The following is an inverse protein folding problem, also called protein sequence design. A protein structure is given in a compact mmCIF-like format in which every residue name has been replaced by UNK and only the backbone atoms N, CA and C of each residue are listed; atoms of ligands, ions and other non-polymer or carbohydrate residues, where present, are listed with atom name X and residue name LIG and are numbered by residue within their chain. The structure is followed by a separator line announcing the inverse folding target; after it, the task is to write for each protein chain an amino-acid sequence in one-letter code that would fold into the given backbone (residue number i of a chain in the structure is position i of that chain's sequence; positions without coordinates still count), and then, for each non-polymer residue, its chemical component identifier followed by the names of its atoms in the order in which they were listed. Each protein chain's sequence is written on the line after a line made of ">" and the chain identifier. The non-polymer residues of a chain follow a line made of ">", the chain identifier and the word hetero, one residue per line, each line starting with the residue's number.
data_IF_801387000084
#
_entry.id   IF_801387000084
#
_cell.length_a   1.000
_cell.length_b   1.000
_cell.length_c   1.000
_cell.angle_alpha   90.00
_cell.angle_beta   90.00
_cell.angle_gamma   90.00
#
_symmetry.space_group_name_H-M   'P 1'
#
loop_
_entity.id
_entity.type
_entity.pdbx_description
1 polymer ?
#
# COMPACT_ATOMS: atom_id res chain seq x y z
N UNK A 1 10.64 5.98 1.05
CA UNK A 1 11.80 5.56 1.77
C UNK A 1 11.94 4.55 2.57
N UNK A 2 10.92 3.73 2.99
CA UNK A 2 11.08 2.20 3.45
C UNK A 2 11.81 1.64 2.56
N UNK A 3 11.83 1.01 1.95
CA UNK A 3 12.53 0.16 0.59
C UNK A 3 14.12 0.63 0.63
N UNK A 4 13.92 1.77 0.22
CA UNK A 4 15.59 2.34 -0.03
C UNK A 4 16.19 2.59 1.19
N UNK A 5 16.08 2.95 2.61
CA UNK A 5 16.07 2.19 3.82
C UNK A 5 16.69 0.62 4.11
N UNK A 6 15.97 -0.28 3.69
CA UNK A 6 16.33 -1.96 3.88
C UNK A 6 17.05 -1.96 2.98
N UNK A 7 17.36 -1.63 2.00
CA UNK A 7 18.45 -1.72 0.75
C UNK A 7 19.68 -1.63 1.73
N UNK A 8 20.15 -0.09 1.99
CA UNK A 8 21.42 0.32 2.86
C UNK A 8 21.60 -0.68 3.70
N UNK A 9 20.25 -1.10 4.81
CA UNK A 9 20.65 -1.77 6.01
C UNK A 9 21.01 -3.09 5.28
N UNK A 10 20.32 -3.84 4.58
CA UNK A 10 21.11 -4.91 3.95
C UNK A 10 21.81 -4.78 3.60
N UNK A 11 22.68 -4.29 2.67
CA UNK A 11 24.09 -4.44 2.51
C UNK A 11 25.17 -3.91 3.50
N UNK A 12 24.66 -3.05 4.45
CA UNK A 12 25.74 -3.03 5.42
C UNK A 12 25.55 -4.11 6.74
N UNK A 13 24.40 -5.07 6.28
CA UNK A 13 24.53 -6.35 7.30
C UNK A 13 25.00 -7.44 6.66
N UNK A 14 25.05 -7.77 5.14
CA UNK A 14 25.51 -8.78 4.29
C UNK A 14 27.44 -8.10 4.18
N UNK A 15 27.56 -7.03 3.84
CA UNK A 15 28.91 -6.39 4.55
C UNK A 15 29.72 -6.72 5.94
N UNK A 16 29.17 -6.46 6.61
CA UNK A 16 29.31 -6.91 8.12
C UNK A 16 29.36 -8.46 8.61
N UNK A 17 28.30 -9.42 7.99
CA UNK A 17 28.43 -10.68 7.67
C UNK A 17 30.00 -10.79 7.01
N UNK A 18 30.28 -10.95 6.04
CA UNK A 18 31.60 -10.92 5.64
C UNK A 18 33.08 -10.83 5.69
N UNK A 19 33.05 -9.62 6.52
CA UNK A 19 34.17 -9.09 7.40
C UNK A 19 33.98 -9.91 8.48
N UNK A 20 33.11 -10.54 9.41
CA UNK A 20 33.62 -11.18 10.45
C UNK A 20 33.63 -12.82 10.04
N UNK A 21 32.90 -13.27 8.68
CA UNK A 21 33.70 -14.70 8.43
C UNK A 21 35.03 -14.34 7.77
N UNK A 22 35.72 -13.37 7.08
CA UNK A 22 37.04 -13.25 6.80
C UNK A 22 37.89 -12.90 8.35
N UNK A 23 37.40 -12.54 8.88
CA UNK A 23 38.51 -12.43 10.39
C UNK A 23 38.25 -13.56 11.03
N UNK A 24 37.50 -14.62 10.91
CA UNK A 24 37.28 -15.88 11.73
C UNK A 24 38.02 -16.82 11.05
N UNK A 25 37.92 -16.74 9.64
CA UNK A 25 38.93 -17.62 8.37
C UNK A 25 40.83 -17.41 8.76
N UNK A 26 40.72 -15.74 8.70
CA UNK A 26 42.21 -15.51 9.32
C UNK A 26 42.70 -16.11 10.26
N UNK A 27 41.73 -16.37 11.59
CA UNK A 27 42.11 -16.65 12.67
C UNK A 27 42.20 -17.91 13.23
N UNK A 28 41.26 -18.65 12.02
CA UNK A 28 40.92 -20.60 12.59
C UNK A 28 41.20 -21.36 11.75
N UNK A 29 42.62 -22.21 11.62
CA UNK A 29 42.97 -22.71 10.56
C UNK A 29 41.86 -24.09 10.44
N UNK A 30 41.84 -24.38 8.99
CA UNK A 30 41.19 -25.15 8.44
C UNK A 30 40.08 -25.18 8.24
N UNK A 31 39.44 -23.56 8.16
CA UNK A 31 38.01 -23.21 7.91
C UNK A 31 37.32 -22.67 6.36
N UNK A 32 37.98 -23.30 5.65
CA UNK A 32 37.68 -23.27 4.05
C UNK A 32 36.01 -23.34 3.40
N UNK A 33 35.69 -23.89 4.91
CA UNK A 33 33.74 -23.84 4.54
C UNK A 33 33.37 -22.58 4.85
N UNK A 34 33.83 -21.46 5.72
CA UNK A 34 32.85 -20.18 5.95
C UNK A 34 32.99 -19.63 4.97
N UNK A 35 33.37 -19.63 4.18
CA UNK A 35 33.84 -18.19 3.35
C UNK A 35 32.20 -18.54 2.45
N UNK A 36 32.18 -20.13 1.94
CA UNK A 36 30.85 -20.75 1.59
C UNK A 36 29.58 -20.69 1.79
N UNK A 37 30.16 -20.68 3.34
CA UNK A 37 28.77 -20.96 4.30
C UNK A 37 28.39 -19.29 4.58
N UNK A 38 28.80 -18.67 4.41
CA UNK A 38 28.65 -17.17 4.11
C UNK A 38 28.14 -16.66 3.22
N UNK A 39 28.46 -17.27 1.96
CA UNK A 39 28.00 -16.69 1.00
C UNK A 39 26.48 -17.60 0.83
N UNK A 40 26.38 -18.51 0.91
CA UNK A 40 24.47 -19.21 1.42
C UNK A 40 24.19 -18.75 2.44
N UNK A 41 24.53 -18.36 3.34
CA UNK A 41 23.28 -17.82 4.19
C UNK A 41 23.21 -16.23 3.71
N UNK A 42 24.23 -14.94 3.26
CA UNK A 42 24.26 -14.08 2.50
C UNK A 42 22.97 -14.07 1.23
N UNK A 43 23.26 -15.05 0.53
CA UNK A 43 21.95 -15.56 -0.35
C UNK A 43 20.45 -15.28 0.10
N UNK A 44 20.43 -16.20 0.82
CA UNK A 44 19.09 -16.49 1.48
C UNK A 44 18.30 -15.01 2.28
N UNK A 45 19.75 -14.55 2.63
CA UNK A 45 18.90 -13.01 3.28
C UNK A 45 18.56 -11.98 2.16
N UNK A 46 19.72 -11.98 1.53
CA UNK A 46 19.39 -11.12 -0.22
C UNK A 46 18.12 -11.78 -0.64
N UNK A 47 17.52 -12.81 -0.73
CA UNK A 47 16.43 -13.91 -1.22
C UNK A 47 15.13 -13.39 -0.63
N UNK A 48 15.05 -13.33 0.46
CA UNK A 48 13.87 -13.14 1.18
C UNK A 48 13.44 -11.42 1.17
N UNK A 49 14.65 -10.58 1.25
CA UNK A 49 14.25 -9.32 1.04
C UNK A 49 14.07 -8.82 -0.66
N UNK A 50 14.74 -9.58 -1.52
CA UNK A 50 14.22 -9.19 -2.70
C UNK A 50 12.75 -9.68 -3.10
N UNK A 51 12.48 -10.67 -2.39
CA UNK A 51 11.05 -11.42 -2.51
C UNK A 51 9.84 -9.92 -1.96
N UNK A 52 10.74 -9.90 -0.48
CA UNK A 52 9.49 -8.53 -0.17
C UNK A 52 9.22 -7.45 -0.49
N UNK A 53 10.65 -7.12 -1.42
CA UNK A 53 10.48 -5.82 -2.15
C UNK A 53 9.72 -5.68 -3.21
N UNK A 54 9.99 -7.08 -4.14
CA UNK A 54 9.47 -7.45 -5.08
C UNK A 54 7.76 -7.38 -4.99
N UNK A 55 7.44 -8.15 -3.80
CA UNK A 55 5.63 -8.02 -3.69
C UNK A 55 5.32 -6.69 -3.56
N UNK A 56 5.62 -6.02 -2.46
CA UNK A 56 5.56 -4.54 -1.87
C UNK A 56 5.34 -3.73 -3.77
N UNK A 57 6.65 -3.62 -4.28
CA UNK A 57 6.34 -3.02 -5.61
C UNK A 57 5.45 -3.16 -6.62
N UNK A 58 5.32 -4.37 -6.93
CA UNK A 58 4.15 -5.31 -7.70
C UNK A 58 2.66 -4.83 -7.23
N UNK A 59 2.50 -5.08 -5.92
CA UNK A 59 1.14 -4.36 -5.36
C UNK A 59 0.60 -2.60 -5.53
N UNK A 60 2.00 -2.00 -5.74
CA UNK A 60 1.88 -1.18 -5.76
C UNK A 60 1.62 -0.33 -7.47
N UNK A 61 2.51 -1.24 -8.26
CA UNK A 61 2.42 -1.29 -9.58
C UNK A 61 1.06 -1.45 -10.22
N UNK A 62 0.34 -2.57 -9.60
CA UNK A 62 -1.04 -3.18 -9.70
C UNK A 62 -2.36 -2.48 -9.25
N UNK A 63 -1.86 -1.66 -8.82
CA UNK A 63 -2.61 -0.62 -7.97
C UNK A 63 -3.80 -1.38 -7.05
N UNK A 64 -3.00 -2.51 -6.45
CA UNK A 64 -3.77 -3.47 -5.56
C UNK A 64 -3.98 -1.95 -4.19
N UNK A 65 -5.29 -2.80 -3.90
CA UNK A 65 -6.24 -1.86 -2.17
C UNK A 65 -5.13 -2.37 -1.55
N UNK A 66 -4.45 -1.45 -0.74
CA UNK A 66 -3.79 -0.87 0.19
C UNK A 66 -4.68 -1.02 1.71
N UNK A 67 -5.59 -0.82 1.86
CA UNK A 67 -6.34 -0.94 3.21
C UNK A 67 -7.65 -1.30 2.73
N UNK A 68 -8.10 -2.76 3.11
CA UNK A 68 -9.44 -3.29 2.89
C UNK A 68 -10.52 -2.54 4.14
N UNK A 69 -9.94 -2.50 5.26
CA UNK A 69 -10.58 -1.49 6.48
C UNK A 69 -11.21 -0.17 6.13
N UNK A 70 -10.07 0.52 5.68
CA UNK A 70 -10.29 1.74 4.95
C UNK A 70 -11.25 2.13 3.82
N UNK A 71 -11.82 1.24 3.18
CA UNK A 71 -12.55 1.28 1.86
C UNK A 71 -13.54 0.18 2.47
N UNK A 72 -13.82 -0.14 3.30
CA UNK A 72 -14.97 -1.09 4.43
C UNK A 72 -16.00 0.25 4.57
N UNK A 73 -15.20 1.45 5.50
CA UNK A 73 -15.75 2.20 6.46
C UNK A 73 -16.01 3.12 5.46
N UNK A 74 -15.24 3.64 4.55
CA UNK A 74 -15.54 5.02 3.10
C UNK A 74 -16.73 4.07 2.34
N UNK A 75 -17.36 2.84 2.28
CA UNK A 75 -18.39 2.52 1.72
C UNK A 75 -19.81 2.58 2.24
N UNK A 76 -18.97 2.23 4.18
CA UNK A 76 -20.09 2.61 4.93
C UNK A 76 -20.61 3.80 4.89
N UNK A 77 -19.53 5.07 5.25
CA UNK A 77 -20.03 6.34 4.98
C UNK A 77 -20.35 6.96 3.98
N UNK A 78 -20.38 6.56 2.87
CA UNK A 78 -20.97 6.86 1.47
C UNK A 78 -22.56 6.44 1.45
N UNK A 79 -22.69 5.06 1.82
CA UNK A 79 -24.02 4.71 2.44
C UNK A 79 -24.84 4.78 3.50
N UNK A 80 -24.43 5.69 4.25
CA UNK A 80 -25.38 5.81 5.09
C UNK A 80 -26.63 6.84 5.11
N UNK A 81 -26.31 7.43 4.24
CA UNK A 81 -28.08 8.64 3.56
C UNK A 81 -28.64 7.45 2.41
N UNK A 82 -28.38 6.22 2.51
CA UNK A 82 -29.47 5.44 1.38
C UNK A 82 -28.80 5.70 0.08
N UNK A 83 -27.74 6.06 -0.17
CA UNK A 83 -26.76 5.62 -1.73
C UNK A 83 -26.34 4.29 -1.71
N UNK A 84 -26.15 4.24 -2.80
CA UNK A 84 -25.94 2.86 -3.01
C UNK A 84 -24.29 3.20 -3.90
N UNK A 85 -23.06 2.73 -3.75
CA UNK A 85 -21.96 2.69 -3.86
C UNK A 85 -22.24 1.48 -4.87
N UNK A 86 -21.38 1.75 -6.68
CA UNK A 86 -21.42 0.60 -7.02
C UNK A 86 -20.41 0.34 -7.69
N UNK A 87 -19.48 1.29 -7.38
CA UNK A 87 -17.57 0.83 -7.62
C UNK A 87 -16.88 1.79 -6.52
N UNK A 88 -15.69 1.01 -6.04
CA UNK A 88 -15.17 1.99 -4.99
C UNK A 88 -13.16 1.25 -5.68
N UNK A 89 -12.49 2.29 -5.82
CA UNK A 89 -10.71 1.82 -6.26
C UNK A 89 -10.25 2.63 -5.37
N UNK A 90 -9.39 2.03 -4.50
CA UNK A 90 -8.61 2.83 -3.47
C UNK A 90 -7.40 2.39 -3.65
N UNK A 91 -6.08 3.02 -4.12
CA UNK A 91 -4.56 2.54 -4.34
C UNK A 91 -3.62 3.58 -4.01
N UNK A 92 -2.55 3.74 -3.90
CA UNK A 92 -1.43 4.27 -3.30
C UNK A 92 -0.98 5.30 -4.46
N UNK A 93 -1.19 6.37 -3.72
CA UNK A 93 -0.55 7.42 -4.56
C UNK A 93 1.02 8.05 -3.88
N UNK A 94 0.61 7.29 -2.86
CA UNK A 94 2.67 7.93 -2.34
C UNK A 94 2.45 7.22 -0.68
N UNK A 95 3.39 7.60 0.27
CA UNK A 95 3.57 7.52 1.86
C UNK A 95 2.42 8.33 2.01
N UNK A 96 1.71 7.50 2.68
CA UNK A 96 1.06 8.48 3.81
C UNK A 96 -0.76 8.62 2.79
N UNK A 97 -0.09 8.92 1.56
CA UNK A 97 -1.23 9.58 0.50
C UNK A 97 -1.78 8.24 -0.07
N UNK A 98 -3.75 8.21 -0.29
CA UNK A 98 -4.23 7.40 -1.12
C UNK A 98 -4.91 8.06 -2.00
N UNK A 99 -5.24 7.67 -3.42
CA UNK A 99 -6.49 7.87 -4.48
C UNK A 99 -7.55 7.23 -4.10
N UNK A 100 -8.54 7.89 -4.47
CA UNK A 100 -9.54 7.10 -4.66
C UNK A 100 -10.76 7.39 -5.79
N UNK A 101 -11.54 6.46 -6.26
CA UNK A 101 -12.69 6.93 -7.26
C UNK A 101 -13.97 6.20 -6.99
N UNK A 102 -15.07 6.62 -6.88
CA UNK A 102 -16.17 6.54 -6.35
C UNK A 102 -17.27 6.24 -7.17
N UNK A 103 -17.80 5.59 -7.81
CA UNK A 103 -19.33 5.92 -8.39
C UNK A 103 -20.32 5.57 -7.55
N UNK A 104 -20.95 6.60 -7.20
CA UNK A 104 -22.47 6.42 -6.66
C UNK A 104 -23.91 6.57 -7.11
N UNK A 105 -24.71 6.10 -7.29
CA UNK A 105 -25.94 6.04 -7.10
C UNK A 105 -26.98 6.99 -6.09
N UNK A 106 -27.42 7.87 -5.98
CA UNK A 106 -28.13 8.47 -5.57
C UNK A 106 -29.41 7.74 -4.72
N UNK A 107 -30.06 8.19 -3.41
CA UNK A 107 -31.31 7.54 -3.25
C UNK A 107 -32.13 8.12 -3.79
N UNK A 108 -33.58 6.90 -4.06
CA UNK A 108 -34.71 7.47 -4.71
C UNK A 108 -35.85 8.00 -3.85
N UNK A 109 -35.51 8.32 -2.87
CA UNK A 109 -36.85 8.63 -1.56
C UNK A 109 -36.14 10.74 -0.95
N UNK A 110 -35.08 11.08 -1.05
CA UNK A 110 -34.83 12.01 -0.74
C UNK A 110 -35.08 13.52 -1.44
N UNK A 111 -36.00 14.28 -0.99
CA UNK A 111 -36.66 15.41 -1.04
C UNK A 111 -35.75 16.72 -1.09
N UNK A 112 -34.42 16.31 -0.42
CA UNK A 112 -33.26 16.92 -0.27
C UNK A 112 -32.65 16.60 -1.94
N UNK A 113 -32.81 15.57 -2.57
CA UNK A 113 -32.44 14.59 -4.14
C UNK A 113 -32.07 16.25 -4.75
N UNK A 114 -33.11 17.10 -5.24
CA UNK A 114 -32.61 17.27 -6.96
C UNK A 114 -31.53 18.62 -6.71
N UNK A 115 -30.99 19.41 -5.80
CA UNK A 115 -30.04 20.22 -5.44
C UNK A 115 -28.39 19.85 -4.36
N UNK A 116 -28.57 18.82 -3.26
CA UNK A 116 -27.73 18.66 -2.96
C UNK A 116 -27.10 17.27 -3.05
N UNK A 117 -27.97 16.32 -3.48
CA UNK A 117 -27.80 14.84 -2.79
C UNK A 117 -26.81 14.28 -4.14
N UNK A 118 -27.35 15.41 -5.31
CA UNK A 118 -26.59 14.94 -7.14
C UNK A 118 -25.34 15.62 -7.05
N UNK A 119 -24.52 16.26 -6.24
CA UNK A 119 -23.71 17.04 -6.21
C UNK A 119 -22.26 16.30 -5.71
N UNK A 120 -21.22 15.89 -6.94
CA UNK A 120 -20.10 15.49 -6.29
C UNK A 120 -19.08 16.18 -5.04
N UNK A 121 -19.47 17.45 -4.53
CA UNK A 121 -18.96 18.20 -3.63
C UNK A 121 -19.87 17.67 -1.72
N UNK A 122 -21.11 17.11 -2.36
CA UNK A 122 -22.14 16.53 -1.29
C UNK A 122 -21.17 15.39 -1.06
N UNK A 123 -20.87 14.38 -1.60
CA UNK A 123 -19.34 13.09 -1.23
C UNK A 123 -18.49 13.09 -0.92
N UNK A 124 -17.88 14.16 -1.46
CA UNK A 124 -16.55 14.56 -1.31
C UNK A 124 -16.24 15.13 0.22
N UNK A 125 -17.26 16.04 0.70
CA UNK A 125 -17.02 16.53 2.26
C UNK A 125 -17.55 15.05 3.36
N UNK A 126 -18.40 14.22 2.62
CA UNK A 126 -19.03 12.85 3.58
C UNK A 126 -17.53 12.35 4.22
N UNK A 127 -16.53 12.22 3.03
CA UNK A 127 -14.98 11.52 3.10
C UNK A 127 -13.92 12.40 3.55
N UNK A 128 -14.20 13.35 3.68
CA UNK A 128 -13.15 14.51 3.45
C UNK A 128 -12.71 14.86 4.86
N UNK A 129 -12.97 13.70 5.80
CA UNK A 129 -12.84 13.14 7.20
C UNK A 129 -11.58 12.40 7.36
N UNK A 130 -11.62 11.45 6.70
CA UNK A 130 -10.17 10.59 5.91
C UNK A 130 -8.92 11.00 5.35
N UNK A 131 -8.45 11.50 6.20
CA UNK A 131 -6.68 12.15 6.40
C UNK A 131 -5.96 11.81 5.32
N UNK A 132 -5.83 9.97 4.92
CA UNK A 132 -5.27 9.65 4.34
C UNK A 132 -5.74 9.26 2.58
N UNK A 133 -6.86 9.97 2.24
CA UNK A 133 -7.16 10.32 1.03
C UNK A 133 -7.04 12.13 0.48
N UNK A 134 -5.96 11.95 -0.29
CA UNK A 134 -5.21 13.25 -1.30
C UNK A 134 -5.94 13.54 -2.13
N UNK A 135 -6.85 12.66 -2.68
CA UNK A 135 -7.65 12.45 -4.10
C UNK A 135 -8.44 11.61 -4.36
N UNK A 136 -9.76 12.42 -4.78
CA UNK A 136 -11.08 11.93 -4.74
C UNK A 136 -11.60 12.31 -6.30
N UNK A 137 -11.78 11.16 -6.86
CA UNK A 137 -12.88 11.15 -8.06
C UNK A 137 -14.38 10.63 -7.62
N UNK A 138 -15.35 11.44 -8.07
CA UNK A 138 -16.45 10.86 -7.51
C UNK A 138 -17.52 11.15 -8.86
N UNK A 139 -18.00 9.95 -9.03
CA UNK A 139 -18.67 9.91 -10.70
C UNK A 139 -20.11 9.42 -9.71
N UNK A 140 -21.33 9.88 -10.19
CA UNK A 140 -22.48 10.27 -10.01
C UNK A 140 -23.50 9.48 -10.61
N UNK A 141 -23.61 8.21 -10.95
CA UNK A 141 -24.92 7.38 -11.52
C UNK A 141 -26.14 7.54 -11.85
N UNK A 142 -26.71 7.78 -12.88
CA UNK A 142 -28.22 8.23 -12.56
C UNK A 142 -28.86 6.57 -12.53
N UNK A 143 -29.88 6.82 -12.04
CA UNK A 143 -30.58 5.84 -12.32
C UNK A 143 -31.56 5.47 -13.50
N UNK A 144 -31.32 4.65 -14.24
CA UNK A 144 -32.31 4.11 -15.14
C UNK A 144 -33.70 4.12 -15.24
#
# INVERSE_FOLDING_TARGET
>A
MRAAFVHVVSDAVVSLLVIIALIVAAYVPNCEYLDSTAGIVGSFVILNWAYVLAVDTSSNLLDLNPDMKLTHHLKERLESDGSVVNDLHVWRLGPGHLGSIVSVTPPLSSSVALGEACNENYYKKRIAGFRALSHTTVEIVKRE
#
